data_IF_491045148416
#
_entry.id   IF_491045148416
#
_cell.length_a   1.000
_cell.length_b   1.000
_cell.length_c   1.000
_cell.angle_alpha   90.00
_cell.angle_beta   90.00
_cell.angle_gamma   90.00
#
_symmetry.space_group_name_H-M   'P 1'
#
loop_
_entity.id
_entity.type
_entity.pdbx_description
1 polymer ?
#
# COMPACT_ATOMS: atom_id res chain seq x y z
N UNK A 1 -32.03 6.44 14.75
CA UNK A 1 -31.12 7.02 13.97
C UNK A 1 -29.75 6.48 13.89
N UNK A 2 -29.21 6.10 12.65
CA UNK A 2 -28.95 4.81 11.92
C UNK A 2 -27.25 4.99 12.07
N UNK A 3 -26.45 4.05 13.14
CA UNK A 3 -25.82 3.38 13.43
C UNK A 3 -24.96 3.60 12.70
N UNK A 4 -25.46 2.67 10.71
CA UNK A 4 -24.91 2.30 9.86
C UNK A 4 -24.08 3.54 8.71
N UNK A 5 -24.55 4.61 9.30
CA UNK A 5 -23.77 5.98 8.32
C UNK A 5 -22.09 6.49 8.91
N UNK A 6 -21.85 6.34 10.19
CA UNK A 6 -20.49 6.65 10.58
C UNK A 6 -19.52 5.45 10.12
N UNK A 7 -20.19 4.38 10.13
CA UNK A 7 -19.59 2.98 10.01
C UNK A 7 -18.77 2.97 8.20
N UNK A 8 -20.17 3.53 7.40
CA UNK A 8 -19.64 3.05 5.87
C UNK A 8 -19.13 4.67 5.97
N UNK A 9 -18.72 5.19 6.42
CA UNK A 9 -18.34 6.49 6.32
C UNK A 9 -16.72 6.54 6.50
N UNK A 10 -16.60 5.67 7.57
CA UNK A 10 -15.08 4.95 8.63
C UNK A 10 -14.80 3.86 7.23
N UNK A 11 -15.49 3.53 6.72
CA UNK A 11 -14.78 2.14 5.69
C UNK A 11 -14.51 2.98 4.43
N UNK A 12 -15.47 3.51 4.06
CA UNK A 12 -14.69 4.61 2.68
C UNK A 12 -13.36 5.28 2.74
N UNK A 13 -13.23 5.97 4.29
CA UNK A 13 -11.64 6.73 4.40
C UNK A 13 -10.76 5.50 4.50
N UNK A 14 -11.30 4.66 5.33
CA UNK A 14 -10.00 3.51 5.22
C UNK A 14 -9.58 2.57 3.86
N UNK A 15 -10.95 2.66 3.19
CA UNK A 15 -10.46 2.24 1.82
C UNK A 15 -9.80 3.25 0.86
N UNK A 16 -10.19 5.03 1.00
CA UNK A 16 -9.01 5.33 0.39
C UNK A 16 -7.52 5.80 1.11
N UNK A 17 -7.82 5.13 2.20
CA UNK A 17 -6.05 5.28 3.07
C UNK A 17 -5.30 4.27 2.11
N UNK A 18 -6.19 3.17 2.23
CA UNK A 18 -5.68 1.48 1.82
C UNK A 18 -4.75 2.14 0.20
N UNK A 19 -6.04 2.37 -1.20
CA UNK A 19 -5.40 2.93 -1.69
C UNK A 19 -4.38 4.29 -2.34
N UNK A 20 -4.16 4.92 -1.05
CA UNK A 20 -3.04 5.96 -1.30
C UNK A 20 -1.60 4.72 -0.51
N UNK A 21 -1.69 4.74 0.05
CA UNK A 21 -0.91 3.14 0.50
C UNK A 21 -0.15 2.56 -0.32
N UNK A 22 -0.94 1.81 -1.59
CA UNK A 22 -0.25 1.30 -2.23
C UNK A 22 -0.23 2.06 -3.47
N UNK A 23 -0.73 3.44 -3.69
CA UNK A 23 0.22 4.23 -4.59
C UNK A 23 1.43 4.86 -4.20
N UNK A 24 1.86 4.88 -3.05
CA UNK A 24 2.48 5.28 -2.76
C UNK A 24 4.09 4.13 -2.49
N UNK A 25 3.34 3.11 -2.36
CA UNK A 25 4.49 1.74 -2.96
C UNK A 25 4.81 1.68 -4.46
N UNK A 26 3.77 2.04 -4.94
CA UNK A 26 4.12 2.22 -6.64
C UNK A 26 5.16 2.60 -7.24
N UNK A 27 4.74 3.70 -6.30
CA UNK A 27 5.51 4.98 -7.01
C UNK A 27 7.06 4.65 -6.42
N UNK A 28 7.11 4.11 -5.35
CA UNK A 28 8.75 3.91 -4.66
C UNK A 28 9.33 2.88 -5.59
N UNK A 29 8.59 1.53 -6.38
CA UNK A 29 8.50 0.50 -6.99
C UNK A 29 9.57 1.30 -8.38
N UNK A 30 8.84 2.35 -8.50
CA UNK A 30 9.15 3.31 -9.90
C UNK A 30 10.66 3.84 -9.85
N UNK A 31 10.46 4.29 -8.84
CA UNK A 31 11.31 5.37 -8.49
C UNK A 31 13.06 4.43 -8.70
N UNK A 32 12.67 3.09 -7.68
CA UNK A 32 13.78 1.86 -7.47
C UNK A 32 14.37 1.68 -9.21
N UNK A 33 12.87 1.46 -9.99
CA UNK A 33 13.34 0.54 -11.42
C UNK A 33 14.27 1.39 -12.26
N UNK A 34 13.94 2.97 -11.81
CA UNK A 34 14.84 3.85 -12.29
C UNK A 34 16.45 4.40 -11.37
N UNK A 35 16.44 3.93 -10.42
CA UNK A 35 17.38 3.82 -9.79
C UNK A 35 18.74 2.83 -10.78
N UNK A 36 17.64 1.55 -10.65
CA UNK A 36 18.57 0.28 -11.55
C UNK A 36 18.89 0.58 -12.94
N UNK A 37 17.91 1.15 -13.12
CA UNK A 37 18.31 1.72 -14.67
C UNK A 37 19.57 2.05 -15.07
N UNK A 38 19.64 3.75 -13.93
CA UNK A 38 20.92 4.49 -14.51
C UNK A 38 22.07 3.66 -13.60
N UNK A 39 22.13 2.70 -12.27
CA UNK A 39 23.12 2.27 -12.33
C UNK A 39 23.42 1.27 -13.55
N UNK A 40 22.44 0.54 -14.28
CA UNK A 40 22.85 -0.15 -15.34
C UNK A 40 23.95 0.03 -16.43
N UNK A 41 23.29 1.48 -16.76
CA UNK A 41 23.61 2.37 -17.66
C UNK A 41 25.51 3.28 -16.64
N UNK A 42 25.80 3.13 -15.97
CA UNK A 42 27.01 3.17 -15.40
C UNK A 42 27.70 2.47 -15.05
N UNK A 43 27.76 1.84 -15.09
CA UNK A 43 28.16 0.07 -15.20
C UNK A 43 28.65 -0.48 -16.60
N UNK A 44 27.42 0.06 -17.77
CA UNK A 44 27.96 -0.21 -19.24
C UNK A 44 29.23 0.69 -19.82
N UNK A 45 28.97 2.14 -19.21
CA UNK A 45 29.82 3.24 -19.24
C UNK A 45 31.49 2.67 -18.66
N UNK A 46 31.15 2.14 -17.89
CA UNK A 46 32.40 1.36 -16.98
C UNK A 46 33.28 0.25 -17.77
N UNK A 47 32.64 -0.72 -18.14
CA UNK A 47 32.88 -1.49 -19.15
C UNK A 47 33.19 -1.39 -20.40
N UNK A 48 32.70 -0.28 -21.02
CA UNK A 48 32.96 0.16 -21.94
C UNK A 48 34.59 -0.22 -22.83
N UNK A 49 34.74 -0.36 -23.58
CA UNK A 49 36.27 -0.40 -24.25
C UNK A 49 36.68 0.50 -24.17
N UNK A 50 37.92 0.96 -23.74
CA UNK A 50 38.89 1.73 -23.92
C UNK A 50 39.52 2.07 -25.04
N UNK A 51 39.30 3.16 -26.13
CA UNK A 51 40.51 3.41 -27.40
C UNK A 51 41.91 3.38 -26.84
N UNK A 52 42.37 3.01 -27.84
CA UNK A 52 43.73 3.11 -27.12
C UNK A 52 44.81 4.30 -27.17
N UNK A 53 44.43 4.97 -26.40
CA UNK A 53 45.20 5.93 -26.16
C UNK A 53 46.40 6.24 -26.15
N UNK A 54 47.54 7.16 -26.68
CA UNK A 54 48.76 7.29 -27.12
C UNK A 54 49.22 8.30 -26.58
N UNK A 55 48.60 9.28 -25.69
CA UNK A 55 48.90 10.43 -25.03
C UNK A 55 48.77 10.34 -23.61
N UNK A 56 49.64 10.58 -22.97
CA UNK A 56 49.87 11.00 -21.35
C UNK A 56 48.73 11.83 -20.74
N UNK A 57 48.32 12.39 -21.32
CA UNK A 57 47.29 13.31 -21.17
C UNK A 57 45.74 12.74 -20.60
N UNK A 58 45.85 11.88 -22.49
CA UNK A 58 44.55 11.56 -22.29
C UNK A 58 44.32 10.24 -21.47
N UNK A 59 45.49 9.17 -20.92
CA UNK A 59 45.25 8.37 -20.10
C UNK A 59 44.82 9.23 -18.72
N UNK A 60 45.73 10.08 -18.36
CA UNK A 60 45.17 10.48 -16.97
C UNK A 60 43.41 10.84 -17.04
N UNK A 61 42.89 11.93 -17.92
CA UNK A 61 41.57 11.92 -17.91
C UNK A 61 41.00 10.66 -17.90
N UNK A 62 41.16 9.96 -18.51
CA UNK A 62 40.78 8.92 -18.45
C UNK A 62 40.86 8.35 -17.14
N UNK A 63 41.45 8.14 -16.53
CA UNK A 63 41.80 7.48 -15.11
C UNK A 63 40.98 7.97 -14.14
N UNK A 64 40.74 9.55 -14.55
CA UNK A 64 40.45 10.20 -13.44
C UNK A 64 38.53 10.19 -14.21
N UNK A 65 38.14 10.00 -14.97
CA UNK A 65 36.52 9.63 -15.44
C UNK A 65 36.12 8.49 -15.03
N UNK A 66 37.34 7.35 -15.25
CA UNK A 66 36.94 6.16 -14.14
C UNK A 66 36.86 6.18 -13.16
N UNK A 67 37.29 7.02 -12.40
CA UNK A 67 37.43 6.98 -10.87
C UNK A 67 36.13 8.09 -10.27
N UNK A 68 35.70 8.91 -11.19
CA UNK A 68 34.18 9.54 -10.78
C UNK A 68 33.22 8.87 -10.95
N UNK A 69 33.50 8.25 -12.09
CA UNK A 69 32.02 7.29 -12.59
C UNK A 69 31.97 6.30 -11.41
N UNK A 70 33.05 5.75 -10.82
CA UNK A 70 32.98 4.78 -10.00
C UNK A 70 32.83 4.97 -9.01
N UNK A 71 32.35 6.29 -8.56
CA UNK A 71 32.43 7.02 -7.07
C UNK A 71 30.80 7.64 -7.32
N UNK A 72 30.35 7.88 -8.41
CA UNK A 72 28.52 8.12 -8.54
C UNK A 72 28.30 6.67 -9.02
N UNK A 73 28.79 5.88 -9.19
CA UNK A 73 28.19 4.29 -9.02
C UNK A 73 27.81 4.08 -7.35
N UNK A 74 29.11 4.06 -7.22
CA UNK A 74 28.43 3.57 -5.30
C UNK A 74 27.63 4.56 -4.63
N UNK A 75 27.76 6.49 -4.94
CA UNK A 75 26.63 6.54 -4.77
C UNK A 75 25.05 6.74 -4.72
N UNK A 76 25.30 6.00 -6.49
CA UNK A 76 23.48 5.38 -6.79
C UNK A 76 23.11 4.65 -5.97
N UNK A 77 24.33 3.15 -6.06
CA UNK A 77 23.76 2.18 -4.98
C UNK A 77 22.80 2.44 -3.97
N UNK A 78 24.09 3.18 -2.91
CA UNK A 78 23.55 3.67 -1.66
C UNK A 78 22.36 4.24 -1.17
N UNK A 79 22.05 5.30 -2.69
CA UNK A 79 20.46 5.66 -2.60
C UNK A 79 19.54 4.78 -3.19
N UNK A 80 19.73 3.98 -3.76
CA UNK A 80 19.29 2.59 -4.39
C UNK A 80 18.65 1.85 -2.88
N UNK A 81 19.59 1.45 -2.19
CA UNK A 81 19.53 0.90 -0.91
C UNK A 81 18.47 1.38 -0.35
N UNK A 82 18.63 2.64 0.29
CA UNK A 82 18.40 3.61 1.03
C UNK A 82 16.53 3.59 0.63
N UNK A 83 16.14 3.76 -0.91
CA UNK A 83 15.26 3.91 -1.42
C UNK A 83 14.57 2.13 -0.98
N UNK A 84 15.30 1.23 -0.98
CA UNK A 84 14.38 -0.26 -0.79
C UNK A 84 14.19 -0.34 0.46
N UNK A 85 15.33 0.33 1.01
CA UNK A 85 14.40 0.25 2.74
C UNK A 85 13.01 1.01 2.82
N UNK A 86 12.60 2.16 2.25
CA UNK A 86 11.70 2.97 2.32
C UNK A 86 10.64 2.61 2.02
N UNK A 87 11.37 1.54 0.65
CA UNK A 87 9.82 0.71 -0.04
C UNK A 87 9.29 -0.82 1.05
N UNK A 88 10.34 -1.47 2.10
CA UNK A 88 9.71 -1.91 2.92
C UNK A 88 9.11 -1.19 4.01
N UNK A 89 9.62 -0.40 4.17
CA UNK A 89 8.45 0.35 5.25
C UNK A 89 6.79 1.10 4.54
N UNK A 90 7.01 1.25 3.52
CA UNK A 90 5.73 1.29 2.85
C UNK A 90 4.71 0.21 2.80
N UNK A 91 5.48 -1.53 2.54
CA UNK A 91 4.97 -2.02 1.91
C UNK A 91 4.51 -2.53 3.53
N UNK A 92 5.00 -2.03 4.74
CA UNK A 92 4.65 -2.38 5.99
C UNK A 92 3.13 -1.70 6.22
N UNK A 93 3.21 -0.79 6.38
CA UNK A 93 1.93 0.36 6.02
C UNK A 93 1.29 0.17 5.37
N UNK A 94 1.20 -0.21 3.87
CA UNK A 94 0.42 -0.89 3.61
C UNK A 94 -0.60 -2.19 3.96
N UNK A 95 0.61 -2.57 4.45
CA UNK A 95 0.07 -4.29 5.46
C UNK A 95 -0.80 -3.91 6.22
N UNK A 96 -0.73 -3.17 7.35
CA UNK A 96 -1.10 -2.45 8.14
C UNK A 96 -2.38 -1.67 8.07
N UNK A 97 -2.25 -0.74 6.94
CA UNK A 97 -3.87 -0.48 6.82
C UNK A 97 -4.78 -1.62 5.71
N UNK A 98 -4.42 -2.36 5.28
CA UNK A 98 -5.18 -3.69 4.95
C UNK A 98 -5.71 -4.30 5.73
N UNK A 99 -5.38 -4.91 7.04
CA UNK A 99 -5.62 -5.25 8.40
C UNK A 99 -6.53 -4.29 8.78
N UNK A 100 -6.57 -3.13 8.91
CA UNK A 100 -7.56 -2.36 9.33
C UNK A 100 -8.45 -2.45 8.68
N UNK A 101 -8.38 -2.56 7.70
CA UNK A 101 -9.86 -2.21 6.26
C UNK A 101 -10.39 -3.68 6.61
N UNK A 102 -9.81 -4.55 6.49
CA UNK A 102 -10.39 -6.02 7.14
C UNK A 102 -11.36 -6.46 7.91
N UNK A 103 -10.61 -5.55 9.27
CA UNK A 103 -11.51 -5.49 10.79
C UNK A 103 -12.32 -4.91 11.06
N UNK A 104 -12.51 -3.89 10.00
CA UNK A 104 -13.85 -2.79 9.54
C UNK A 104 -14.62 -3.42 9.20
N UNK A 105 -14.71 -4.26 7.82
CA UNK A 105 -15.67 -4.78 7.29
C UNK A 105 -16.13 -6.04 7.82
N UNK A 106 -15.62 -6.68 8.63
CA UNK A 106 -16.05 -8.06 9.35
C UNK A 106 -16.51 -7.66 10.24
N UNK A 107 -16.38 -6.33 11.45
CA UNK A 107 -17.25 -5.59 12.52
C UNK A 107 -18.64 -4.84 11.46
N UNK A 108 -18.29 -4.41 10.39
CA UNK A 108 -19.63 -3.71 9.70
C UNK A 108 -20.42 -5.46 9.19
N UNK A 109 -20.03 -6.15 8.77
CA UNK A 109 -20.93 -7.65 8.55
C UNK A 109 -21.32 -7.77 9.67
N UNK A 110 -20.78 -8.00 11.24
CA UNK A 110 -21.43 -8.31 12.37
C UNK A 110 -22.69 -7.48 12.61
N UNK A 111 -22.51 -5.74 12.65
CA UNK A 111 -23.41 -5.18 13.17
C UNK A 111 -24.66 -5.46 12.11
N UNK A 112 -24.31 -5.28 11.18
CA UNK A 112 -25.53 -5.29 9.84
C UNK A 112 -26.45 -7.07 10.00
N UNK A 113 -25.42 -7.96 10.70
CA UNK A 113 -25.86 -9.02 11.08
C UNK A 113 -27.06 -9.10 12.36
N UNK A 114 -26.32 -8.89 13.37
CA UNK A 114 -26.97 -8.11 14.70
C UNK A 114 -28.52 -7.23 14.66
N UNK A 115 -28.59 -6.13 13.54
CA UNK A 115 -29.36 -5.56 13.21
C UNK A 115 -30.83 -6.18 12.78
N UNK A 116 -30.19 -7.39 11.58
CA UNK A 116 -31.31 -7.58 10.85
C UNK A 116 -31.76 -8.91 12.16
N UNK A 117 -31.09 -9.77 12.80
CA UNK A 117 -31.46 -10.68 14.00
C UNK A 117 -32.67 -10.12 14.94
N UNK A 118 -32.52 -9.06 15.43
CA UNK A 118 -32.60 -7.80 16.02
C UNK A 118 -34.60 -7.33 15.73
N UNK A 119 -34.40 -7.24 14.38
CA UNK A 119 -35.63 -6.92 13.53
C UNK A 119 -36.65 -8.21 13.18
N UNK A 120 -36.00 -9.17 12.81
CA UNK A 120 -36.56 -10.26 13.60
C UNK A 120 -37.39 -10.65 14.49
N UNK A 121 -36.38 -10.60 15.62
CA UNK A 121 -37.07 -11.11 16.95
C UNK A 121 -37.80 -10.13 17.55
N UNK A 122 -38.60 -8.90 16.76
CA UNK A 122 -38.72 -7.62 16.84
C UNK A 122 -40.40 -7.54 15.92
N UNK A 123 -39.83 -8.24 14.61
CA UNK A 123 -41.09 -8.37 14.17
C UNK A 123 -41.98 -10.14 14.51
N UNK A 124 -41.29 -10.82 15.38
CA UNK A 124 -41.79 -12.02 15.88
C UNK A 124 -42.63 -11.73 17.25
N UNK A 125 -41.98 -11.35 17.72
CA UNK A 125 -42.61 -10.23 18.85
C UNK A 125 -44.17 -9.58 19.29
N UNK A 126 -43.91 -8.94 18.23
CA UNK A 126 -45.33 -7.92 17.27
C UNK A 126 -46.47 -9.07 16.81
N UNK A 127 -45.66 -10.10 16.48
CA UNK A 127 -46.77 -11.33 15.64
C UNK A 127 -47.31 -12.13 16.51
N UNK A 128 -46.71 -12.29 18.14
CA UNK A 128 -47.12 -13.08 18.84
C UNK A 128 -48.29 -12.38 20.16
N UNK A 129 -47.85 -11.26 19.73
CA UNK A 129 -48.78 -10.22 20.65
C UNK A 129 -50.02 -10.05 20.45
N UNK A 130 -50.33 -10.01 18.80
CA UNK A 130 -51.32 -10.30 17.88
C UNK A 130 -51.93 -11.22 18.11
N UNK A 131 -51.29 -12.35 17.55
CA UNK A 131 -51.71 -13.68 17.62
C UNK A 131 -52.41 -13.89 19.18
N UNK A 132 -51.89 -13.88 20.43
CA UNK A 132 -52.48 -13.75 21.71
C UNK A 132 -53.49 -12.74 22.48
N UNK A 133 -53.82 -11.77 21.39
CA UNK A 133 -55.03 -10.95 21.45
C UNK A 133 -55.80 -11.51 21.08
N UNK A 134 -55.81 -12.17 19.68
CA UNK A 134 -57.17 -12.85 18.70
C UNK A 134 -57.63 -13.95 19.44
N UNK A 135 -56.65 -14.67 20.25
CA UNK A 135 -56.88 -15.92 21.03
C UNK A 135 -58.05 -15.19 22.28
N UNK A 136 -57.42 -14.42 23.13
CA UNK A 136 -58.59 -13.74 24.13
C UNK A 136 -59.29 -13.16 23.65
N UNK A 137 -59.40 -12.78 22.39
CA UNK A 137 -61.37 -12.24 22.57
C UNK A 137 -62.34 -13.55 21.88
N UNK A 138 -61.46 -14.86 21.32
CA UNK A 138 -62.67 -15.84 21.10
C UNK A 138 -62.67 -17.37 22.38
N UNK A 139 -62.34 -16.64 23.12
CA UNK A 139 -62.24 -17.14 24.98
C UNK A 139 -63.33 -16.59 25.42
#
# INVERSE_FOLDING_TARGET
MSQTDPLKTLERLRRQQLQQCQQRVNEQQKVIRGMQSRIHTLQEFLHAPVSPLTHGLALHNQENYARELRQLLRWQQQQQLTAEQELVRRQSALLESHLQYKRLESYGHEVARTGLQQQHRQEQKSTDALAALRFARKS
#
